data_IF_316144850060
#
_entry.id   IF_316144850060
#
_cell.length_a   1.000
_cell.length_b   1.000
_cell.length_c   1.000
_cell.angle_alpha   90.00
_cell.angle_beta   90.00
_cell.angle_gamma   90.00
#
_symmetry.space_group_name_H-M   'P 1'
#
loop_
_entity.id
_entity.type
_entity.pdbx_description
1 polymer ?
#
# COMPACT_ATOMS: atom_id res chain seq x y z
N UNK A 1 -26.29 -27.58 -7.60
CA UNK A 1 -26.33 -26.43 -7.61
C UNK A 1 -24.97 -26.00 -6.68
N UNK A 2 -24.06 -26.26 -7.67
CA UNK A 2 -22.82 -25.50 -6.68
C UNK A 2 -22.71 -24.58 -6.07
N UNK A 3 -22.69 -23.92 -4.69
CA UNK A 3 -22.25 -22.54 -4.32
C UNK A 3 -20.91 -22.22 -4.57
N UNK A 4 -21.23 -21.53 -5.61
CA UNK A 4 -20.32 -20.61 -6.16
C UNK A 4 -19.43 -19.94 -4.62
N UNK A 5 -18.62 -20.62 -3.79
CA UNK A 5 -17.70 -19.98 -3.00
C UNK A 5 -17.01 -18.92 -3.70
N UNK A 6 -17.62 -17.32 -2.90
CA UNK A 6 -17.04 -16.39 -3.23
C UNK A 6 -15.86 -15.80 -3.39
N UNK A 7 -15.00 -14.75 -4.01
CA UNK A 7 -14.21 -14.78 -3.75
C UNK A 7 -13.68 -14.42 -2.31
N UNK A 8 -12.95 -15.14 -1.88
CA UNK A 8 -12.29 -15.19 -0.20
C UNK A 8 -11.17 -13.82 -0.55
N UNK A 9 -11.68 -12.64 0.42
CA UNK A 9 -10.91 -11.31 1.13
C UNK A 9 -10.40 -11.48 2.03
N UNK A 10 -9.00 -11.41 2.39
CA UNK A 10 -8.71 -10.80 3.61
C UNK A 10 -8.08 -9.52 3.90
N UNK A 11 -8.51 -8.70 4.85
CA UNK A 11 -8.40 -7.40 5.12
C UNK A 11 -7.83 -7.53 6.32
N UNK A 12 -6.04 -7.01 6.36
CA UNK A 12 -5.47 -6.64 7.47
C UNK A 12 -4.77 -5.93 8.04
N UNK A 13 -5.91 -5.12 8.80
CA UNK A 13 -5.18 -3.33 9.10
C UNK A 13 -4.75 -3.39 10.78
N UNK A 14 -3.57 -2.83 11.11
CA UNK A 14 -2.21 -2.81 10.44
C UNK A 14 -1.35 -4.30 10.20
N UNK A 15 -1.08 -4.03 9.01
CA UNK A 15 -0.21 -5.10 8.88
C UNK A 15 1.05 -5.77 9.58
N UNK A 16 1.46 -4.85 10.55
CA UNK A 16 2.03 -5.35 11.49
C UNK A 16 1.93 -6.50 12.21
N UNK A 17 0.57 -6.60 12.08
CA UNK A 17 0.15 -7.91 12.80
C UNK A 17 0.31 -9.09 12.20
N UNK A 18 0.49 -9.24 10.86
CA UNK A 18 0.83 -10.39 10.15
C UNK A 18 2.47 -10.47 10.46
N UNK A 19 3.04 -9.44 10.75
CA UNK A 19 4.99 -10.32 10.74
C UNK A 19 5.23 -10.45 11.66
N UNK A 20 5.74 -12.12 12.02
CA UNK A 20 6.39 -12.23 13.47
C UNK A 20 7.68 -11.37 13.57
N UNK A 21 7.66 -10.68 14.44
CA UNK A 21 8.94 -9.86 14.86
C UNK A 21 8.70 -8.52 14.60
N UNK A 22 9.87 -7.79 14.19
CA UNK A 22 10.09 -6.71 13.71
C UNK A 22 9.49 -6.60 11.97
N UNK A 23 8.69 -5.67 11.88
CA UNK A 23 7.32 -5.28 11.12
C UNK A 23 8.19 -4.67 10.13
N UNK A 24 9.12 -3.71 10.34
CA UNK A 24 10.18 -3.04 10.31
C UNK A 24 12.08 -3.67 9.59
N UNK A 25 11.87 -4.89 9.90
CA UNK A 25 13.00 -5.73 9.41
C UNK A 25 12.67 -6.40 7.88
N UNK A 26 13.40 -5.97 7.52
CA UNK A 26 13.39 -7.33 5.55
C UNK A 26 13.39 -8.61 6.01
N UNK A 27 14.15 -9.01 7.07
CA UNK A 27 14.54 -10.89 6.95
C UNK A 27 12.98 -11.38 7.66
N UNK A 28 12.24 -9.99 8.83
CA UNK A 28 11.46 -10.32 9.33
C UNK A 28 10.18 -10.38 8.66
N UNK A 29 10.40 -9.36 7.34
CA UNK A 29 8.88 -9.48 6.61
C UNK A 29 9.02 -9.85 5.29
N UNK A 30 9.79 -10.99 5.02
CA UNK A 30 9.84 -11.68 4.03
C UNK A 30 9.41 -12.49 4.93
N UNK A 31 10.02 -13.01 5.50
CA UNK A 31 9.01 -14.23 6.19
C UNK A 31 7.68 -14.23 6.51
N UNK A 32 7.10 -13.32 7.21
CA UNK A 32 5.82 -13.00 7.11
C UNK A 32 5.21 -13.10 5.89
N UNK A 33 5.79 -12.41 4.81
CA UNK A 33 4.77 -12.26 3.40
C UNK A 33 5.10 -13.62 2.61
N UNK A 34 6.13 -13.92 2.85
CA UNK A 34 6.16 -15.65 2.66
C UNK A 34 5.46 -16.45 2.77
N UNK A 35 5.20 -16.56 3.86
CA UNK A 35 3.68 -17.02 4.56
C UNK A 35 2.58 -17.00 4.20
N UNK A 36 2.43 -15.89 3.96
CA UNK A 36 1.29 -14.87 3.53
C UNK A 36 1.04 -15.02 1.88
N UNK A 37 1.61 -15.57 0.94
CA UNK A 37 1.49 -16.07 -0.25
C UNK A 37 1.49 -17.18 -0.10
N UNK A 38 2.09 -18.40 0.54
CA UNK A 38 1.59 -19.45 0.48
C UNK A 38 0.45 -19.91 1.11
N UNK A 39 0.12 -19.32 1.87
CA UNK A 39 -1.91 -19.19 2.23
C UNK A 39 -2.85 -18.87 0.84
N UNK A 40 -2.24 -18.16 0.77
CA UNK A 40 -2.87 -17.25 -0.74
C UNK A 40 -3.11 -18.02 -1.70
N UNK A 41 -2.08 -18.65 -1.94
CA UNK A 41 -1.79 -19.98 -2.94
C UNK A 41 -2.49 -21.41 -2.80
N UNK A 42 -2.76 -21.62 -1.48
CA UNK A 42 -3.23 -22.24 -1.13
C UNK A 42 -5.40 -22.29 -1.03
N UNK A 43 -5.54 -21.18 -0.77
CA UNK A 43 -6.80 -20.65 -0.40
C UNK A 43 -7.11 -20.03 -1.38
N UNK A 44 -6.48 -19.89 -2.46
CA UNK A 44 -7.38 -18.63 -3.59
C UNK A 44 -7.50 -17.21 -2.57
N UNK A 45 -7.25 -17.00 -1.49
CA UNK A 45 -8.02 -15.98 -1.05
C UNK A 45 -6.57 -14.77 -1.16
N UNK A 46 -7.65 -13.35 -1.37
CA UNK A 46 -6.96 -12.24 -2.04
C UNK A 46 -6.58 -11.26 -0.55
N UNK A 47 -5.40 -11.19 -0.35
CA UNK A 47 -4.64 -10.58 0.78
C UNK A 47 -4.60 -8.68 0.54
N UNK A 48 -5.85 -8.17 1.30
CA UNK A 48 -5.16 -6.60 1.41
C UNK A 48 -4.43 -6.24 2.85
N UNK A 49 -2.94 -5.74 2.51
CA UNK A 49 -2.22 -5.59 3.43
C UNK A 49 -2.54 -3.75 3.81
N UNK A 50 -2.73 -2.97 4.95
CA UNK A 50 -2.51 -2.41 4.91
C UNK A 50 -1.51 -1.15 6.01
N UNK A 51 -0.70 -0.59 5.51
CA UNK A 51 0.52 -0.09 6.15
C UNK A 51 0.66 1.21 6.20
N UNK A 52 0.79 1.46 7.26
CA UNK A 52 1.13 3.20 7.38
C UNK A 52 2.82 3.64 6.75
N UNK A 53 2.74 4.76 5.96
CA UNK A 53 3.85 4.87 5.42
C UNK A 53 4.51 5.61 6.44
N UNK A 54 6.19 5.53 6.93
CA UNK A 54 6.44 6.48 7.99
C UNK A 54 7.44 7.60 7.39
N UNK A 55 7.08 8.56 7.59
CA UNK A 55 7.04 9.90 7.20
C UNK A 55 8.28 10.17 8.04
N UNK A 56 9.95 11.15 7.33
CA UNK A 56 11.19 11.58 8.10
C UNK A 56 10.19 12.79 8.87
N UNK A 57 9.78 13.75 7.60
CA UNK A 57 9.21 14.63 7.99
C UNK A 57 7.76 14.76 8.00
N UNK A 58 6.96 15.28 9.04
CA UNK A 58 5.40 15.33 8.79
C UNK A 58 5.11 16.68 7.97
N UNK A 59 5.99 17.43 7.47
CA UNK A 59 5.84 18.41 6.61
C UNK A 59 5.92 18.07 5.42
N UNK A 60 6.71 16.88 5.06
CA UNK A 60 7.17 16.57 3.55
C UNK A 60 5.76 15.81 2.72
N UNK A 61 5.60 16.33 2.13
CA UNK A 61 4.53 15.90 0.94
C UNK A 61 5.10 14.54 0.12
N UNK A 62 4.49 13.25 0.35
CA UNK A 62 4.87 12.10 -0.23
C UNK A 62 4.18 11.90 -1.29
N UNK A 63 4.78 11.77 -2.30
CA UNK A 63 4.80 10.87 -3.43
C UNK A 63 4.82 9.66 -3.76
N UNK A 64 4.72 8.75 -4.78
CA UNK A 64 4.86 7.38 -5.49
C UNK A 64 6.09 7.08 -5.62
N UNK A 65 6.98 7.82 -5.98
CA UNK A 65 8.01 7.71 -6.40
C UNK A 65 9.56 7.85 -5.07
N UNK A 66 8.88 8.56 -3.94
CA UNK A 66 9.61 8.55 -2.82
C UNK A 66 9.30 7.26 -2.15
N UNK A 67 8.31 6.47 -2.45
CA UNK A 67 8.46 5.45 -2.03
C UNK A 67 9.79 4.03 -1.72
N UNK A 68 10.55 4.62 -2.50
CA UNK A 68 11.43 3.43 -3.13
C UNK A 68 12.50 4.03 -2.80
N UNK A 69 12.75 5.52 -2.64
CA UNK A 69 13.79 6.52 -2.23
C UNK A 69 13.97 6.76 -0.86
N UNK A 70 12.97 7.26 0.11
CA UNK A 70 12.70 7.97 1.23
C UNK A 70 11.86 7.26 2.06
N UNK A 71 10.91 6.47 2.19
CA UNK A 71 10.47 5.65 2.93
C UNK A 71 11.05 5.10 3.45
N UNK A 72 11.71 4.93 4.92
CA UNK A 72 11.78 3.79 5.80
C UNK A 72 10.89 3.04 6.10
N UNK A 73 10.98 1.77 5.34
CA UNK A 73 9.94 0.79 5.26
C UNK A 73 10.51 -0.18 4.41
N UNK A 74 10.65 -1.50 4.70
CA UNK A 74 10.89 -2.83 3.79
C UNK A 74 10.18 -2.92 2.63
N UNK A 75 11.60 -2.42 1.49
CA UNK A 75 10.85 -2.34 0.05
C UNK A 75 9.87 -3.75 -0.39
N UNK A 76 10.36 -4.73 0.36
CA UNK A 76 10.04 -6.45 0.52
C UNK A 76 8.39 -5.88 0.35
N UNK A 77 7.72 -5.24 1.41
CA UNK A 77 6.17 -4.98 0.76
C UNK A 77 5.55 -4.91 -0.75
N UNK A 78 6.46 -3.99 -1.14
CA UNK A 78 6.09 -3.42 -2.37
C UNK A 78 6.58 -4.21 -3.63
N UNK A 79 8.10 -4.77 -3.02
CA UNK A 79 8.35 -5.98 -3.90
C UNK A 79 7.73 -7.33 -4.49
N UNK A 80 7.15 -7.56 -2.98
CA UNK A 80 6.15 -8.84 -3.09
C UNK A 80 4.95 -8.69 -3.11
N UNK A 81 4.08 -7.43 -3.09
CA UNK A 81 3.29 -7.20 -3.66
C UNK A 81 2.56 -7.37 -5.04
N UNK A 82 1.25 -7.92 -5.55
CA UNK A 82 0.95 -8.16 -6.99
C UNK A 82 0.45 -6.31 -7.59
N UNK A 83 -0.04 -5.79 -6.17
CA UNK A 83 -0.91 -4.52 -6.28
C UNK A 83 -0.36 -3.58 -5.26
N UNK A 84 -0.20 -2.09 -5.56
CA UNK A 84 0.09 -1.21 -4.61
C UNK A 84 -0.51 -0.05 -4.59
N UNK A 85 -1.11 0.24 -3.76
CA UNK A 85 -1.90 1.78 -3.27
C UNK A 85 -1.14 2.13 -2.53
N UNK A 86 -1.15 3.72 -2.74
CA UNK A 86 -1.01 4.69 -2.05
C UNK A 86 -1.90 5.91 -1.66
N UNK A 87 -2.71 5.95 -0.52
CA UNK A 87 -3.38 7.03 -0.11
C UNK A 87 -3.18 7.92 0.36
N UNK A 88 -3.11 9.47 0.16
CA UNK A 88 -2.66 10.43 0.65
C UNK A 88 -4.05 11.56 0.36
N UNK A 89 -3.63 12.44 1.66
CA UNK A 89 -4.24 13.87 1.71
C UNK A 89 -3.36 14.62 1.59
N UNK A 90 -3.76 15.49 0.15
CA UNK A 90 -3.36 17.22 0.23
C UNK A 90 -3.17 17.86 1.56
N UNK A 91 -1.46 18.53 1.39
CA UNK A 91 -1.11 19.14 2.16
C UNK A 91 -2.15 20.83 1.53
N UNK A 92 -2.98 21.41 2.44
CA UNK A 92 -3.46 22.83 2.03
C UNK A 92 -2.19 23.43 1.31
N UNK A 93 -2.79 23.64 -0.09
CA UNK A 93 -1.84 24.80 -1.11
C UNK A 93 -2.78 25.35 -1.60
N UNK A 94 -2.64 26.84 -1.87
CA UNK A 94 -3.05 27.89 -1.82
C UNK A 94 -2.85 28.23 -3.24
N UNK A 95 -3.77 28.59 -4.03
CA UNK A 95 -3.44 29.20 -5.70
C UNK A 95 -3.41 30.41 -5.58
N UNK A 96 -2.74 31.31 -6.77
CA UNK A 96 -2.04 32.22 -7.05
C UNK A 96 -3.06 33.78 -6.63
N UNK A 97 -4.42 33.05 -6.43
CA UNK A 97 -5.36 33.97 -5.26
C UNK A 97 -5.56 33.96 -3.95
N UNK A 98 -4.54 33.19 -3.27
CA UNK A 98 -4.93 32.56 -1.87
C UNK A 98 -6.31 31.97 -1.20
N UNK A 99 -6.73 31.31 -2.37
CA UNK A 99 -7.45 30.17 -2.08
C UNK A 99 -6.72 29.18 -1.78
N UNK A 100 -7.61 28.02 -0.88
CA UNK A 100 -7.61 26.72 -0.81
C UNK A 100 -7.77 25.80 -2.44
N UNK A 101 -6.70 25.26 -2.75
CA UNK A 101 -7.19 24.21 -3.72
C UNK A 101 -7.18 22.94 -3.58
N UNK A 102 -7.70 22.92 -2.74
CA UNK A 102 -7.97 21.45 -2.02
C UNK A 102 -8.62 21.49 -0.53
N UNK A 103 -9.44 20.58 -0.42
CA UNK A 103 -10.46 20.46 0.89
C UNK A 103 -9.62 19.34 1.48
N UNK A 104 -9.64 19.37 2.87
CA UNK A 104 -9.11 18.96 4.22
C UNK A 104 -9.87 17.02 3.55
N UNK A 105 -11.08 16.80 3.06
CA UNK A 105 -11.94 15.89 2.53
C UNK A 105 -11.38 14.93 1.76
N UNK A 106 -10.58 15.81 1.01
CA UNK A 106 -9.71 14.92 -0.21
C UNK A 106 -9.14 14.00 0.11
N UNK A 107 -9.10 13.08 -0.52
CA UNK A 107 -8.25 11.66 -0.83
C UNK A 107 -7.65 11.64 -2.25
N UNK A 108 -6.18 11.35 -2.38
CA UNK A 108 -5.81 11.11 -3.49
C UNK A 108 -5.35 9.49 -3.75
N UNK A 109 -5.63 8.57 -4.05
CA UNK A 109 -5.19 7.50 -4.48
C UNK A 109 -4.14 7.45 -5.70
N UNK A 110 -3.04 6.75 -5.31
CA UNK A 110 -2.24 6.58 -6.41
C UNK A 110 -1.92 4.96 -6.80
N UNK A 111 -1.93 4.27 -7.90
CA UNK A 111 -1.55 3.34 -8.02
C UNK A 111 -0.14 3.21 -8.61
N UNK A 112 0.47 2.79 -7.20
CA UNK A 112 1.95 2.81 -7.44
C UNK A 112 2.53 1.43 -8.63
N UNK A 113 2.06 0.35 -8.08
CA UNK A 113 2.45 -0.55 -9.03
C UNK A 113 1.22 -1.78 -8.63
N UNK A 114 1.00 -2.21 -10.33
CA UNK A 114 -0.12 -3.43 -10.95
C UNK A 114 0.29 -3.74 -11.64
N UNK A 115 0.45 -5.21 -11.27
CA UNK A 115 1.16 -6.45 -11.68
C UNK A 115 0.46 -6.41 -13.41
N UNK A 116 -1.15 -6.74 -13.16
CA UNK A 116 -1.92 -6.63 -14.42
C UNK A 116 -2.32 -5.55 -14.73
N UNK A 117 -2.45 -4.65 -14.96
CA UNK A 117 -2.24 -2.96 -15.81
C UNK A 117 -2.95 -3.62 -17.14
N UNK A 118 -3.78 -3.32 -17.43
CA UNK A 118 -4.05 -3.28 -18.28
C UNK A 118 -3.22 -2.06 -19.17
N UNK A 119 -2.87 -2.94 -20.25
CA UNK A 119 -1.74 -2.14 -20.94
C UNK A 119 -2.88 -1.01 -21.44
N UNK A 120 -2.49 0.52 -20.62
CA UNK A 120 -3.20 1.56 -20.95
C UNK A 120 -3.51 2.43 -20.13
N UNK A 121 -3.25 2.17 -18.30
CA UNK A 121 -3.29 3.24 -17.81
C UNK A 121 -1.70 3.92 -17.33
N UNK A 122 -1.23 4.95 -18.37
CA UNK A 122 -0.04 5.71 -18.48
C UNK A 122 -0.54 6.80 -16.85
N UNK A 123 0.13 7.24 -16.37
CA UNK A 123 -0.13 8.15 -15.40
C UNK A 123 -0.05 9.40 -15.91
#
# INVERSE_FOLDING_TARGET
MELVTGLEVAIIDPLKFLIPGDYMKPSDVLKGLSTTLEIQNETATTFILVGHIRKPDRKQISYPEDYWTELKGPTEYMEMANSALMLTRPTHTRDTRGLFTSSPDDRILYVIKARDSARGLKP
#
